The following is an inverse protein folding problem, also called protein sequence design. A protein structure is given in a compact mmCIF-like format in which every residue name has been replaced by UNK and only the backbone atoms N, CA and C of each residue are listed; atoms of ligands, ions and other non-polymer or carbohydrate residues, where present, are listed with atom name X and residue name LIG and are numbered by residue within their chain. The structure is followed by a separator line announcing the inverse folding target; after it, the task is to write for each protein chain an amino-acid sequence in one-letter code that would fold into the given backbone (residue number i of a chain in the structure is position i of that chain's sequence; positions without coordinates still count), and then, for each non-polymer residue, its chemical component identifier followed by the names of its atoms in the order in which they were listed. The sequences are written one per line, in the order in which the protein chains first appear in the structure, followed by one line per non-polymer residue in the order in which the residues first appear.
data_IF_909228563743
#
_entry.id   IF_909228563743
#
_cell.length_a   1.000
_cell.length_b   1.000
_cell.length_c   1.000
_cell.angle_alpha   90.00
_cell.angle_beta   90.00
_cell.angle_gamma   90.00
#
_symmetry.space_group_name_H-M   'P 1'
#
loop_
_entity.id
_entity.type
_entity.pdbx_description
1 polymer ?
#
# COMPACT_ATOMS: atom_id res chain seq x y z
N UNK A 1 9.41 2.46 -21.64
CA UNK A 1 8.97 4.09 -20.67
C UNK A 1 8.22 3.08 -19.80
N UNK A 2 8.52 2.86 -18.58
CA UNK A 2 8.49 1.73 -17.81
C UNK A 2 7.02 2.79 -16.85
N UNK A 3 6.26 2.30 -16.82
CA UNK A 3 4.60 2.64 -16.00
C UNK A 3 5.00 1.83 -14.53
N UNK A 4 3.88 2.80 -13.73
CA UNK A 4 3.87 2.14 -12.30
C UNK A 4 3.68 0.65 -12.38
N UNK A 5 2.16 0.67 -13.46
CA UNK A 5 2.01 -1.13 -13.16
C UNK A 5 2.61 -1.78 -13.52
N UNK A 6 3.75 -1.34 -14.57
CA UNK A 6 4.76 -2.70 -14.79
C UNK A 6 5.85 -2.55 -13.71
N UNK A 7 6.03 -2.02 -12.74
CA UNK A 7 6.86 -2.23 -11.84
C UNK A 7 6.20 -2.80 -10.77
N UNK A 8 4.52 -2.24 -9.97
CA UNK A 8 4.20 -2.95 -8.94
C UNK A 8 4.32 -4.56 -8.98
N UNK A 9 3.69 -5.53 -9.78
CA UNK A 9 3.94 -6.92 -9.60
C UNK A 9 5.27 -7.82 -9.08
N UNK A 10 6.29 -7.58 -10.05
CA UNK A 10 7.71 -7.58 -10.20
C UNK A 10 7.84 -7.09 -8.72
N UNK A 11 8.14 -5.73 -8.18
CA UNK A 11 8.29 -5.33 -7.06
C UNK A 11 7.89 -6.17 -6.03
N UNK A 12 6.63 -6.67 -5.74
CA UNK A 12 6.03 -7.62 -4.67
C UNK A 12 6.86 -8.67 -4.52
N UNK A 13 7.36 -9.69 -5.47
CA UNK A 13 7.78 -10.64 -5.18
C UNK A 13 9.59 -10.27 -5.26
N UNK A 14 9.60 -9.35 -5.30
CA UNK A 14 11.43 -8.89 -5.40
C UNK A 14 11.36 -8.62 -3.77
N UNK A 15 10.10 -7.72 -2.96
CA UNK A 15 10.18 -7.67 -1.74
C UNK A 15 10.23 -8.46 -0.97
N UNK A 16 9.23 -9.73 -1.25
CA UNK A 16 8.89 -10.84 -0.64
C UNK A 16 10.11 -11.70 -0.28
N UNK A 17 10.93 -11.69 -1.35
CA UNK A 17 12.22 -12.92 -1.62
C UNK A 17 13.08 -11.89 -0.58
N UNK A 18 13.12 -10.78 -0.88
CA UNK A 18 14.20 -9.88 0.41
C UNK A 18 13.68 -10.36 1.51
N UNK A 19 12.73 -9.85 2.30
CA UNK A 19 12.29 -9.70 3.35
C UNK A 19 11.36 -10.85 4.06
N UNK A 20 11.48 -11.80 3.30
CA UNK A 20 10.40 -13.17 3.67
C UNK A 20 8.91 -12.32 3.52
N UNK A 21 8.12 -13.23 4.26
CA UNK A 21 6.90 -12.79 4.31
C UNK A 21 6.45 -11.38 4.32
N UNK A 22 5.48 -10.66 3.90
CA UNK A 22 5.47 -9.63 3.87
C UNK A 22 3.76 -9.71 3.29
N UNK A 23 3.53 -8.11 4.31
CA UNK A 23 1.90 -7.71 3.71
C UNK A 23 1.64 -6.65 3.01
N UNK A 24 1.63 -6.57 1.52
CA UNK A 24 1.58 -5.28 0.49
C UNK A 24 -0.20 -4.84 0.97
N UNK A 25 0.17 -3.32 1.05
CA UNK A 25 -1.03 -2.40 0.72
C UNK A 25 -1.04 -1.43 0.03
N UNK A 26 -1.96 -1.28 -0.64
CA UNK A 26 -1.93 -0.04 -1.76
C UNK A 26 -2.55 0.69 -1.72
N UNK A 27 -2.40 2.15 -1.93
CA UNK A 27 -3.14 3.46 -2.43
C UNK A 27 -3.45 3.79 -0.50
N UNK A 28 -2.43 3.65 0.05
CA UNK A 28 -2.96 4.01 1.77
C UNK A 28 -2.65 5.68 2.28
N UNK A 29 -3.22 6.58 2.58
CA UNK A 29 -3.25 8.37 2.50
C UNK A 29 -2.87 8.13 3.58
N UNK A 30 -1.79 9.12 4.17
CA UNK A 30 -0.86 9.25 5.04
C UNK A 30 -0.31 10.93 5.13
N UNK A 31 -1.09 11.14 6.29
CA UNK A 31 -0.99 12.83 6.63
C UNK A 31 -1.78 13.36 5.01
N UNK A 32 -1.09 13.79 4.41
CA UNK A 32 -1.78 14.83 3.15
C UNK A 32 -1.46 14.43 2.16
N UNK A 33 -0.59 13.14 2.00
CA UNK A 33 0.17 12.18 0.47
C UNK A 33 -0.51 11.07 0.67
N UNK A 34 -0.72 10.13 -0.49
CA UNK A 34 -0.74 8.96 -0.50
C UNK A 34 0.27 8.44 -1.11
N UNK A 35 0.84 6.65 0.29
CA UNK A 35 1.27 5.89 -0.19
C UNK A 35 0.99 4.89 -1.09
N UNK A 36 1.86 4.65 -2.17
CA UNK A 36 1.47 3.73 -3.08
C UNK A 36 1.26 2.35 -2.44
N UNK A 37 2.88 2.17 -1.94
CA UNK A 37 3.16 0.70 -1.35
C UNK A 37 2.93 1.12 0.20
N UNK A 38 2.53 0.32 1.49
CA UNK A 38 3.08 -0.02 2.88
C UNK A 38 3.29 -1.47 2.65
N UNK A 39 4.30 -1.59 2.98
CA UNK A 39 4.68 -3.13 3.43
C UNK A 39 4.73 -3.14 4.56
N UNK A 40 4.40 -4.39 5.51
CA UNK A 40 4.27 -4.69 6.64
C UNK A 40 5.15 -5.94 6.78
N UNK A 41 6.06 -5.82 7.96
CA UNK A 41 7.15 -7.15 8.06
C UNK A 41 6.81 -7.02 9.79
N UNK A 42 7.43 -8.07 10.54
CA UNK A 42 7.36 -8.64 11.78
C UNK A 42 7.52 -6.87 12.56
N UNK A 43 7.23 -6.14 13.36
CA UNK A 43 7.32 -4.83 14.26
C UNK A 43 7.16 -3.92 13.62
N UNK A 44 7.50 -3.86 12.48
CA UNK A 44 7.99 -2.78 11.21
C UNK A 44 6.53 -2.47 9.91
N UNK A 45 6.58 -1.08 9.92
CA UNK A 45 5.37 -0.57 8.74
C UNK A 45 6.52 0.64 7.79
N UNK A 46 6.58 0.11 6.75
CA UNK A 46 7.64 0.73 5.73
C UNK A 46 7.00 1.40 4.26
N UNK A 47 6.91 2.61 4.31
CA UNK A 47 6.26 3.21 3.32
C UNK A 47 7.39 3.44 1.80
N UNK A 48 6.47 2.88 0.74
CA UNK A 48 7.54 2.83 -0.33
C UNK A 48 6.88 3.80 -1.32
N UNK A 49 7.63 4.66 -1.51
CA UNK A 49 7.34 5.32 -2.65
C UNK A 49 7.54 5.19 -4.44
N UNK A 50 6.76 5.00 -5.69
CA UNK A 50 7.20 4.87 -6.85
C UNK A 50 7.44 5.50 -7.61
N UNK A 51 8.37 5.96 -8.21
CA UNK A 51 8.18 7.36 -9.31
C UNK A 51 9.19 6.30 -10.46
N UNK A 52 8.02 6.01 -11.51
CA UNK A 52 8.43 6.26 -12.98
C UNK A 52 9.87 7.05 -13.95
N UNK A 53 10.09 6.44 -14.86
CA UNK A 53 10.92 7.45 -15.71
C UNK A 53 10.10 9.02 -16.13
N UNK A 54 8.98 8.92 -15.71
CA UNK A 54 8.13 9.93 -16.26
C UNK A 54 7.58 10.87 -15.72
N UNK A 55 7.90 10.26 -14.25
CA UNK A 55 7.35 11.33 -13.25
C UNK A 55 8.64 12.96 -12.38
N UNK A 56 7.85 13.76 -12.14
CA UNK A 56 8.72 14.46 -11.71
C UNK A 56 9.19 15.05 -9.86
N UNK A 57 9.73 15.25 -9.58
CA UNK A 57 9.73 15.26 -7.90
C UNK A 57 9.34 16.59 -7.64
N UNK A 58 8.07 17.08 -7.94
CA UNK A 58 8.01 18.98 -7.90
C UNK A 58 6.92 18.37 -6.43
N UNK A 59 6.72 17.15 -6.11
CA UNK A 59 5.74 16.19 -5.01
C UNK A 59 6.57 15.33 -3.97
N UNK A 60 7.61 15.50 -4.25
CA UNK A 60 8.51 14.20 -3.51
C UNK A 60 9.11 14.59 -2.21
N UNK A 61 9.10 16.16 -1.88
CA UNK A 61 9.59 16.66 -0.59
C UNK A 61 8.47 17.03 0.29
N UNK A 62 7.23 17.08 -0.01
CA UNK A 62 5.78 16.87 1.16
C UNK A 62 5.91 15.42 0.57
N UNK A 63 5.99 14.23 0.46
CA UNK A 63 6.02 12.73 0.25
C UNK A 63 6.61 11.95 1.34
N UNK A 64 7.60 12.45 0.95
CA UNK A 64 9.28 12.40 2.37
C UNK A 64 8.76 12.83 3.93
N UNK A 65 8.28 13.99 3.61
CA UNK A 65 8.16 14.67 4.98
C UNK A 65 6.71 14.02 5.73
N UNK A 66 5.72 13.85 5.01
CA UNK A 66 4.61 12.82 5.48
C UNK A 66 4.71 11.53 5.52
N UNK A 67 5.62 10.52 4.85
CA UNK A 67 6.13 9.28 5.17
C UNK A 67 7.08 9.19 6.26
N UNK A 68 7.66 10.29 6.32
CA UNK A 68 8.78 10.36 7.79
C UNK A 68 8.37 10.25 9.14
N UNK A 69 7.13 10.64 8.73
CA UNK A 69 5.96 10.68 10.16
C UNK A 69 5.00 9.72 10.25
N UNK A 70 5.22 8.52 9.45
CA UNK A 70 4.42 7.59 9.57
C UNK A 70 4.64 6.14 9.42
N UNK A 71 6.01 6.11 9.10
CA UNK A 71 6.62 4.48 9.06
C UNK A 71 8.08 4.69 9.74
N UNK A 72 8.04 3.24 9.92
CA UNK A 72 9.38 2.86 10.62
C UNK A 72 10.50 2.63 9.92
N UNK A 73 10.50 2.91 8.50
CA UNK A 73 11.55 2.99 7.68
C UNK A 73 10.39 3.14 6.31
N UNK A 74 11.46 4.00 5.15
CA UNK A 74 10.87 4.40 4.13
C UNK A 74 11.98 3.76 2.79
N UNK A 75 11.12 3.30 1.58
CA UNK A 75 11.84 3.47 0.04
C UNK A 75 11.40 4.36 -0.57
N UNK A 76 12.36 4.63 -1.50
CA UNK A 76 11.72 4.84 -2.96
C UNK A 76 12.68 3.91 -3.79
N UNK A 77 11.57 3.96 -5.03
CA UNK A 77 11.00 2.81 -6.06
C UNK A 77 11.63 4.02 -7.21
N UNK A 78 12.74 3.55 -7.98
CA UNK A 78 12.90 4.87 -8.82
C UNK A 78 13.33 4.29 -10.71
N UNK A 79 13.24 4.65 -11.17
CA UNK A 79 13.73 3.70 -12.53
C UNK A 79 15.14 4.04 -12.83
N UNK A 80 15.67 3.77 -13.12
CA UNK A 80 17.16 3.73 -13.77
C UNK A 80 18.16 5.05 -14.18
N UNK A 81 17.48 5.80 -14.68
CA UNK A 81 17.91 7.01 -15.28
C UNK A 81 17.82 8.44 -14.14
N UNK A 82 16.84 7.73 -13.08
CA UNK A 82 16.60 8.61 -11.79
C UNK A 82 17.40 8.71 -10.64
N UNK A 83 17.73 7.12 -10.30
CA UNK A 83 18.79 6.57 -8.79
C UNK A 83 19.51 7.40 -8.78
N UNK A 84 20.76 8.02 -8.92
CA UNK A 84 21.90 8.91 -8.66
C UNK A 84 21.27 10.45 -8.40
N UNK A 85 20.12 10.85 -8.35
CA UNK A 85 19.37 12.19 -8.44
C UNK A 85 18.72 12.10 -7.67
N UNK A 86 17.62 10.69 -7.34
CA UNK A 86 16.61 10.61 -5.86
C UNK A 86 17.16 10.66 -4.59
N UNK A 87 18.44 10.46 -4.38
CA UNK A 87 19.30 10.12 -3.56
C UNK A 87 19.69 11.49 -2.83
N UNK A 88 19.56 12.47 -3.69
CA UNK A 88 19.29 14.13 -2.93
C UNK A 88 17.91 15.07 -2.93
N UNK A 89 17.17 14.28 -3.05
CA UNK A 89 15.83 14.24 -2.62
C UNK A 89 14.98 13.74 -1.53
N UNK A 90 15.71 12.91 -1.31
CA UNK A 90 15.47 11.67 0.30
C UNK A 90 16.46 12.12 1.21
N UNK A 91 15.78 11.74 2.66
CA UNK A 91 16.88 11.54 3.82
C UNK A 91 17.94 9.89 3.35
N UNK A 92 19.10 10.24 4.01
CA UNK A 92 20.32 9.58 3.99
C UNK A 92 19.46 7.85 4.80
N UNK A 93 18.44 7.86 5.61
CA UNK A 93 18.02 6.64 6.34
C UNK A 93 16.61 6.19 5.20
N UNK A 94 16.32 7.04 4.28
CA UNK A 94 15.62 6.35 3.35
C UNK A 94 16.14 5.05 2.28
N UNK A 95 16.07 4.26 1.80
CA UNK A 95 16.17 3.18 0.80
C UNK A 95 15.42 3.77 -0.67
N UNK A 96 16.55 2.78 -1.35
CA UNK A 96 16.58 3.19 -2.68
C UNK A 96 16.29 1.95 -3.39
N UNK A 97 15.68 1.62 -4.37
CA UNK A 97 15.90 0.64 -5.24
C UNK A 97 15.43 1.13 -6.42
N UNK A 98 16.82 0.94 -7.60
CA UNK A 98 16.30 1.13 -8.82
C UNK A 98 15.97 0.23 -9.62
N UNK A 99 14.76 0.44 -10.64
CA UNK A 99 14.52 -0.49 -11.43
C UNK A 99 14.60 -0.45 -12.99
N UNK A 100 15.21 -1.32 -13.52
CA UNK A 100 15.92 -1.50 -14.90
C UNK A 100 14.54 -2.67 -16.04
N UNK A 101 14.39 -2.19 -16.96
CA UNK A 101 14.38 -2.78 -17.76
C UNK A 101 15.27 -3.73 -19.18
N UNK A 102 15.44 -4.95 -19.01
CA UNK A 102 16.11 -5.26 -20.39
C UNK A 102 15.49 -6.71 -21.06
N UNK A 103 16.10 -6.20 -22.43
CA UNK A 103 15.34 -7.25 -23.34
C UNK A 103 15.91 -8.83 -23.25
N UNK A 104 14.97 -9.85 -23.18
CA UNK A 104 15.25 -11.35 -22.86
C UNK A 104 15.22 -11.48 -24.94
N UNK A 105 16.89 -11.42 -25.31
CA UNK A 105 16.56 -11.77 -26.99
C UNK A 105 16.32 -13.32 -26.99
N UNK A 106 15.17 -13.48 -27.72
CA UNK A 106 15.46 -14.40 -28.20
C UNK A 106 16.41 -15.78 -28.53
N UNK A 107 16.32 -16.82 -28.10
CA UNK A 107 17.40 -17.73 -28.00
C UNK A 107 17.80 -18.07 -29.41
N UNK A 108 18.88 -17.68 -29.82
CA UNK A 108 19.31 -17.82 -30.78
C UNK A 108 19.86 -19.23 -31.03
N UNK A 109 19.36 -20.19 -31.30
CA UNK A 109 19.49 -21.55 -31.49
C UNK A 109 21.18 -21.50 -31.96
N UNK A 110 22.10 -22.01 -31.37
CA UNK A 110 23.69 -22.29 -31.01
C UNK A 110 23.10 -23.68 -31.42
N UNK A 111 23.87 -23.37 -32.94
CA UNK A 111 23.06 -24.97 -34.19
C UNK A 111 24.01 -26.47 -33.42
N UNK A 112 23.12 -27.12 -33.46
CA UNK A 112 23.85 -28.52 -33.56
C UNK A 112 24.09 -28.50 -35.30
N UNK A 113 25.09 -29.04 -36.21
CA UNK A 113 24.81 -29.31 -36.98
C UNK A 113 24.55 -31.10 -37.28
N UNK A 114 23.94 -31.68 -37.99
CA UNK A 114 23.88 -32.37 -38.64
C UNK A 114 23.34 -32.94 -39.75
N UNK A 115 23.84 -33.34 -41.04
CA UNK A 115 23.48 -33.63 -42.35
C UNK A 115 23.04 -35.17 -42.17
N UNK A 116 21.52 -35.12 -42.33
CA UNK A 116 20.97 -36.33 -43.61
C UNK A 116 19.76 -36.01 -43.97
N UNK A 117 19.79 -36.65 -45.94
CA UNK A 117 19.30 -36.30 -46.80
C UNK A 117 17.88 -36.98 -46.53
N UNK A 118 16.97 -36.45 -48.08
CA UNK A 118 16.05 -36.77 -48.92
C UNK A 118 14.66 -37.23 -48.21
N UNK A 119 13.35 -36.20 -48.87
CA UNK A 119 12.51 -36.81 -49.50
C UNK A 119 10.99 -37.02 -49.42
N UNK A 120 10.59 -36.25 -49.75
CA UNK A 120 9.02 -35.79 -49.08
C UNK A 120 8.02 -34.74 -49.48
N UNK A 121 7.26 -34.65 -50.69
CA UNK A 121 6.51 -33.81 -51.27
C UNK A 121 5.45 -33.41 -49.96
N UNK A 122 5.04 -32.14 -50.44
CA UNK A 122 4.08 -31.06 -49.91
C UNK A 122 2.44 -31.51 -49.47
N UNK A 123 2.01 -31.26 -48.01
CA UNK A 123 1.12 -30.26 -48.41
C UNK A 123 0.70 -30.12 -46.55
N UNK A 124 0.27 -28.81 -46.18
CA UNK A 124 0.02 -28.48 -44.68
C UNK A 124 0.43 -26.92 -44.47
N UNK A 125 -1.25 -26.07 -44.65
CA UNK A 125 -0.68 -24.47 -44.19
C UNK A 125 -0.72 -24.69 -42.85
N UNK A 126 0.65 -24.31 -42.75
CA UNK A 126 0.31 -23.16 -41.06
C UNK A 126 0.82 -21.91 -40.87
N UNK A 127 -0.44 -20.56 -41.00
CA UNK A 127 0.27 -19.69 -40.69
C UNK A 127 1.41 -19.91 -39.60
N UNK A 128 2.50 -19.25 -40.37
CA UNK A 128 3.90 -18.79 -38.19
C UNK A 128 3.44 -17.27 -38.53
N UNK A 129 2.71 -17.08 -37.24
CA UNK A 129 3.26 -15.68 -36.55
C UNK A 129 4.67 -15.64 -36.11
N UNK A 130 5.04 -14.92 -36.83
CA UNK A 130 6.13 -14.38 -36.00
C UNK A 130 6.08 -13.86 -35.26
N UNK A 131 5.04 -13.93 -34.20
CA UNK A 131 4.90 -13.33 -32.73
C UNK A 131 6.52 -13.95 -31.68
N UNK A 132 7.57 -13.38 -32.06
CA UNK A 132 8.42 -13.72 -30.90
C UNK A 132 7.92 -12.48 -30.38
N UNK A 133 6.96 -12.57 -28.91
CA UNK A 133 6.95 -11.40 -28.02
C UNK A 133 8.14 -11.36 -27.05
N UNK A 134 9.33 -10.30 -27.69
CA UNK A 134 10.08 -10.03 -26.74
C UNK A 134 9.41 -9.58 -25.26
N UNK A 135 9.30 -10.29 -24.38
CA UNK A 135 9.58 -10.47 -23.09
C UNK A 135 10.37 -9.81 -22.52
N UNK A 136 9.54 -8.37 -22.34
CA UNK A 136 10.68 -7.31 -21.52
C UNK A 136 10.50 -7.57 -19.92
N UNK A 137 11.61 -7.90 -19.80
CA UNK A 137 11.79 -8.41 -17.91
C UNK A 137 12.46 -6.90 -17.09
N UNK A 138 11.80 -7.07 -16.28
CA UNK A 138 12.62 -5.65 -15.08
C UNK A 138 13.16 -6.93 -14.05
N UNK A 139 14.15 -6.24 -13.64
CA UNK A 139 15.03 -6.46 -12.64
C UNK A 139 15.68 -4.93 -11.02
N UNK A 140 15.30 -5.45 -10.21
CA UNK A 140 15.48 -4.34 -9.29
C UNK A 140 16.78 -4.61 -8.63
N UNK A 141 17.41 -3.08 -8.33
CA UNK A 141 18.79 -2.95 -7.74
C UNK A 141 18.45 -2.34 -6.27
N UNK A 142 18.87 -2.51 -5.24
CA UNK A 142 18.98 -2.19 -4.27
C UNK A 142 20.23 -1.08 -3.95
N UNK A 143 20.41 -0.12 -4.16
CA UNK A 143 21.21 1.17 -4.40
C UNK A 143 21.09 1.40 -2.88
N UNK A 144 20.69 1.73 -2.06
CA UNK A 144 20.57 1.99 -0.47
C UNK A 144 20.11 1.31 0.48
N UNK A 145 20.58 0.90 1.25
CA UNK A 145 19.43 0.16 2.40
C UNK A 145 18.62 1.15 2.81
N UNK A 146 17.21 0.76 3.39
CA UNK A 146 16.88 1.46 4.21
C UNK A 146 17.16 1.32 5.69
N UNK A 147 17.25 2.39 6.54
CA UNK A 147 17.49 2.12 8.07
C UNK A 147 16.29 2.91 9.29
N UNK A 148 16.61 2.91 9.74
CA UNK A 148 15.38 3.30 10.98
C UNK A 148 15.29 4.98 10.76
N UNK A 149 14.07 5.41 10.53
CA UNK A 149 13.46 6.58 10.04
C UNK A 149 13.08 7.24 11.83
N UNK A 150 13.81 7.99 12.24
CA UNK A 150 14.41 8.88 13.06
C UNK A 150 13.17 10.05 13.47
N UNK A 151 12.36 10.18 12.52
CA UNK A 151 11.23 10.89 12.52
C UNK A 151 10.22 10.08 12.84
N UNK A 152 9.75 8.87 12.93
CA UNK A 152 8.88 8.21 12.90
C UNK A 152 8.08 8.40 14.12
N UNK A 153 6.47 8.73 14.51
CA UNK A 153 5.79 8.67 14.82
C UNK A 153 4.75 8.31 15.25
N UNK A 154 4.59 6.98 16.72
CA UNK A 154 3.61 6.48 16.34
C UNK A 154 2.56 6.36 16.65
N UNK A 155 2.13 7.73 17.01
CA UNK A 155 0.68 8.52 17.11
C UNK A 155 0.34 8.74 15.50
N UNK A 156 1.32 8.59 14.74
CA UNK A 156 0.21 8.58 13.36
C UNK A 156 0.45 7.43 13.09
N UNK A 157 1.48 6.47 12.94
CA UNK A 157 1.55 5.05 12.36
C UNK A 157 0.44 4.09 13.34
N UNK A 158 -0.32 4.08 14.34
CA UNK A 158 -1.27 4.08 15.02
C UNK A 158 -2.70 4.40 14.18
N UNK A 159 -2.61 5.62 13.24
CA UNK A 159 -3.49 5.83 12.46
C UNK A 159 -3.99 4.94 11.02
N UNK A 160 -2.95 4.11 10.94
CA UNK A 160 -3.10 3.09 9.68
C UNK A 160 -4.28 2.28 10.16
N UNK A 161 -4.70 1.39 11.55
CA UNK A 161 -5.40 1.23 12.22
C UNK A 161 -7.45 1.75 12.28
N UNK A 162 -7.92 0.62 11.74
CA UNK A 162 -9.64 1.43 12.08
C UNK A 162 -9.85 1.33 13.57
N UNK A 163 -11.31 1.48 13.88
CA UNK A 163 -12.08 1.46 15.21
C UNK A 163 -12.24 0.30 15.57
N UNK A 164 -12.08 -1.14 14.66
CA UNK A 164 -12.34 -2.07 15.76
C UNK A 164 -10.98 -2.73 15.45
N UNK A 165 -9.67 -2.55 15.20
CA UNK A 165 -8.53 -2.87 15.61
C UNK A 165 -8.04 -2.13 16.69
N UNK A 166 -8.74 -0.99 16.93
CA UNK A 166 -7.66 -0.46 17.90
C UNK A 166 -8.72 -1.08 19.41
N UNK A 167 -9.85 -1.49 19.38
CA UNK A 167 -10.69 -1.79 20.02
C UNK A 167 -10.34 -3.15 20.30
N UNK A 168 -10.05 -3.84 19.64
CA UNK A 168 -9.32 -5.62 19.32
C UNK A 168 -7.55 -5.42 20.65
N UNK A 169 -7.24 -4.08 20.33
CA UNK A 169 -5.65 -4.03 20.99
C UNK A 169 -5.96 -3.61 22.92
N UNK A 170 -7.34 -2.57 22.76
CA UNK A 170 -7.98 -2.02 24.03
C UNK A 170 -8.11 -3.64 24.77
N UNK A 171 -9.12 -4.43 24.24
CA UNK A 171 -9.35 -5.58 24.44
C UNK A 171 -8.33 -6.82 25.11
N UNK A 172 -7.39 -6.42 24.56
CA UNK A 172 -5.97 -7.83 24.73
C UNK A 172 -5.69 -7.10 25.72
N UNK A 173 -5.21 -6.04 25.94
CA UNK A 173 -4.25 -5.47 26.99
C UNK A 173 -5.21 -4.68 28.25
N UNK A 174 -6.65 -5.32 28.36
CA UNK A 174 -7.28 -4.86 29.54
C UNK A 174 -7.78 -3.47 29.65
N UNK A 175 -7.37 -2.30 28.33
CA UNK A 175 -7.87 -1.18 28.30
C UNK A 175 -9.39 -0.45 28.44
N UNK A 176 -9.47 0.56 28.94
CA UNK A 176 -11.00 1.18 29.36
C UNK A 176 -11.39 1.22 27.78
N UNK A 177 -12.54 0.84 27.35
CA UNK A 177 -13.27 0.76 25.88
C UNK A 177 -14.22 1.99 26.13
N UNK A 178 -12.95 3.02 25.91
CA UNK A 178 -13.83 4.10 25.42
C UNK A 178 -14.82 4.02 24.21
N UNK A 179 -16.16 3.52 23.70
CA UNK A 179 -16.65 3.23 22.92
C UNK A 179 -17.53 4.75 22.32
N UNK A 180 -17.63 5.81 23.30
CA UNK A 180 -17.93 7.04 22.96
C UNK A 180 -17.03 7.87 22.56
N UNK A 181 -15.85 7.53 22.21
CA UNK A 181 -14.79 8.90 22.29
C UNK A 181 -13.85 8.72 20.65
N UNK A 182 -13.54 9.81 20.33
CA UNK A 182 -12.81 9.68 19.32
C UNK A 182 -11.90 8.92 19.22
N UNK A 183 -11.59 8.20 17.48
CA UNK A 183 -10.52 7.48 17.17
C UNK A 183 -8.79 8.05 17.69
N UNK A 184 -8.94 9.40 17.39
CA UNK A 184 -7.70 10.05 17.89
C UNK A 184 -7.36 9.67 19.76
N UNK A 185 -8.54 9.83 20.62
CA UNK A 185 -8.45 9.75 21.82
C UNK A 185 -7.97 8.11 21.95
N UNK A 186 -8.70 7.47 21.48
CA UNK A 186 -8.49 6.00 21.52
C UNK A 186 -6.96 5.72 21.93
N UNK A 187 -6.61 6.31 20.27
CA UNK A 187 -5.30 5.94 19.78
C UNK A 187 -3.98 6.71 20.75
N UNK A 188 -4.59 7.62 21.55
CA UNK A 188 -3.20 8.73 22.23
C UNK A 188 -3.53 8.03 23.14
N UNK A 189 -4.61 7.03 24.06
CA UNK A 189 -4.88 6.27 25.07
C UNK A 189 -4.10 4.92 25.35
N UNK A 190 -3.85 4.70 23.77
CA UNK A 190 -3.14 3.03 23.68
C UNK A 190 -1.17 3.38 23.91
N UNK A 191 -1.08 4.28 23.10
CA UNK A 191 -0.02 5.06 22.70
C UNK A 191 0.80 5.61 24.17
N UNK A 192 0.15 6.15 24.99
CA UNK A 192 0.36 6.33 26.95
C UNK A 192 0.16 5.41 27.43
N UNK A 193 -0.55 4.41 27.25
CA UNK A 193 -0.58 3.20 28.47
C UNK A 193 0.27 1.96 27.98
N UNK A 194 0.93 1.46 26.61
CA UNK A 194 1.51 0.58 26.37
C UNK A 194 3.13 0.97 25.91
N UNK A 195 3.95 -0.20 26.29
CA UNK A 195 5.19 0.32 25.74
C UNK A 195 5.33 0.18 24.09
N UNK A 196 6.53 1.32 23.57
CA UNK A 196 6.39 1.44 22.55
C UNK A 196 6.25 -0.03 21.43
N UNK A 197 7.54 -1.08 21.67
CA UNK A 197 7.70 -2.16 20.74
C UNK A 197 6.22 -2.87 20.77
N UNK A 198 5.34 -3.23 21.91
CA UNK A 198 4.32 -3.51 22.29
C UNK A 198 3.09 -2.84 20.58
N UNK A 199 3.16 -1.76 21.02
CA UNK A 199 2.04 -1.01 19.96
C UNK A 199 2.62 -1.46 18.28
N UNK A 200 4.13 -1.03 18.31
CA UNK A 200 4.24 -1.48 16.78
C UNK A 200 4.09 -3.11 16.65
N UNK A 201 4.58 -3.97 17.94
CA UNK A 201 4.10 -5.15 17.00
C UNK A 201 2.25 -5.52 16.94
N UNK A 202 1.52 -4.73 17.74
CA UNK A 202 0.00 -4.69 17.97
C UNK A 202 -0.27 -4.33 15.99
N UNK A 203 0.63 -3.21 15.93
CA UNK A 203 0.28 -2.67 14.29
C UNK A 203 0.47 -3.58 13.12
N UNK A 204 1.54 -4.32 13.61
CA UNK A 204 2.06 -5.24 12.73
C UNK A 204 1.51 -6.20 12.36
N UNK A 205 1.04 -7.08 13.77
CA UNK A 205 -0.15 -8.42 13.70
C UNK A 205 -1.04 -7.95 12.96
N UNK A 206 -2.22 -7.14 13.12
CA UNK A 206 -3.17 -6.62 12.90
C UNK A 206 -3.17 -6.14 11.61
N UNK A 207 -2.21 -5.61 11.04
CA UNK A 207 -2.39 -4.94 9.64
C UNK A 207 -2.05 -6.40 8.59
N UNK A 208 -0.98 -7.63 9.08
CA UNK A 208 -0.84 -8.99 8.89
C UNK A 208 -1.86 -9.11 8.35
N UNK A 209 -2.84 -9.97 9.15
CA UNK A 209 -4.18 -10.66 9.56
C UNK A 209 -5.19 -9.91 8.77
N UNK A 210 -5.31 -8.42 8.20
CA UNK A 210 -6.24 -7.56 8.36
C UNK A 210 -6.86 -8.38 6.75
N UNK A 211 -8.31 -8.97 7.05
CA UNK A 211 -9.32 -9.32 6.21
C UNK A 211 -9.93 -7.88 5.59
N UNK A 212 -9.82 -7.52 4.36
CA UNK A 212 -10.37 -6.59 4.03
C UNK A 212 -11.94 -6.53 3.90
N UNK A 213 -12.34 -7.62 3.15
CA UNK A 213 -13.62 -7.85 2.76
C UNK A 213 -14.50 -7.91 4.13
N UNK A 214 -14.02 -9.04 5.21
CA UNK A 214 -14.81 -9.18 6.25
C UNK A 214 -14.86 -7.73 6.99
N UNK A 215 -14.11 -6.75 6.80
CA UNK A 215 -14.16 -5.54 8.02
C UNK A 215 -14.90 -4.40 7.03
N UNK A 216 -15.18 -4.52 5.52
CA UNK A 216 -15.98 -3.70 4.79
C UNK A 216 -17.24 -4.26 5.52
N UNK A 217 -17.82 -5.15 5.18
CA UNK A 217 -18.77 -6.24 5.58
C UNK A 217 -19.41 -5.68 7.03
N UNK A 218 -18.34 -5.44 8.02
CA UNK A 218 -19.06 -5.20 9.27
C UNK A 218 -18.97 -3.97 9.56
N UNK A 219 -18.46 -2.96 8.47
CA UNK A 219 -18.35 -1.32 8.82
C UNK A 219 -19.82 -1.01 8.12
N UNK A 220 -20.09 -1.57 7.17
CA UNK A 220 -21.48 -1.21 6.60
C UNK A 220 -22.89 -1.87 7.17
N UNK A 221 -22.33 -3.35 8.05
CA UNK A 221 -22.83 -3.47 8.83
C UNK A 221 -23.68 -2.46 10.22
N UNK A 222 -22.67 -2.15 10.17
CA UNK A 222 -22.70 -1.01 11.56
C UNK A 222 -23.63 0.41 11.14
N UNK A 223 -23.12 0.76 9.87
CA UNK A 223 -23.75 2.20 9.93
C UNK A 223 -24.70 1.86 9.53
N UNK A 224 -25.37 0.42 8.50
CA UNK A 224 -26.79 0.00 8.43
C UNK A 224 -27.94 0.24 9.82
N UNK A 225 -27.04 -0.33 10.61
CA UNK A 225 -27.79 -0.64 12.33
C UNK A 225 -27.88 1.14 12.73
N UNK A 226 -26.71 2.04 12.92
CA UNK A 226 -26.97 3.08 13.05
C UNK A 226 -27.71 3.96 12.50
N UNK A 227 -27.93 3.46 11.26
CA UNK A 227 -29.10 4.32 10.38
C UNK A 227 -30.33 3.87 10.62
N UNK A 228 -30.59 3.09 10.52
CA UNK A 228 -32.03 2.42 11.31
C UNK A 228 -32.47 2.97 12.33
N UNK A 229 -31.43 3.19 13.51
CA UNK A 229 -31.48 3.89 14.72
C UNK A 229 -32.45 5.53 15.10
N UNK A 230 -31.32 6.21 14.04
CA UNK A 230 -31.40 7.57 13.66
C UNK A 230 -32.84 7.85 13.02
N UNK A 231 -33.21 7.08 11.86
CA UNK A 231 -34.46 6.68 11.49
C UNK A 231 -35.67 6.92 12.46
N UNK A 232 -35.80 6.12 13.40
CA UNK A 232 -36.51 5.66 14.48
C UNK A 232 -36.50 6.74 15.22
N UNK A 233 -35.44 7.75 15.61
CA UNK A 233 -35.12 8.70 16.28
C UNK A 233 -36.14 10.36 15.91
N UNK A 234 -35.93 10.40 14.31
CA UNK A 234 -36.58 11.58 13.73
C UNK A 234 -38.43 10.96 14.39
N UNK A 235 -38.96 11.96 15.35
CA UNK A 235 -40.32 11.90 15.68
C UNK A 235 -40.76 13.13 14.73
N UNK A 236 -41.49 12.91 13.75
CA UNK A 236 -42.55 13.59 12.87
C UNK A 236 -43.07 14.98 13.56
N UNK A 237 -41.85 16.12 13.54
CA UNK A 237 -42.59 17.71 13.81
C UNK A 237 -44.00 17.59 13.34
N UNK A 238 -45.01 17.68 13.98
CA UNK A 238 -46.62 17.70 13.53
C UNK A 238 -46.69 18.91 12.96
N UNK A 239 -46.84 19.44 11.88
CA UNK A 239 -46.91 20.50 10.59
C UNK A 239 -48.05 20.88 11.61
N UNK A 240 -48.19 22.28 12.82
CA UNK A 240 -48.65 23.01 13.04
C UNK A 240 -49.47 23.75 11.86
N UNK A 241 -50.67 23.37 11.42
CA UNK A 241 -51.22 24.25 10.39
C UNK A 241 -52.16 25.39 11.70
N UNK A 242 -51.41 26.78 10.68
CA UNK A 242 -51.77 28.31 11.39
C UNK A 242 -53.48 28.24 10.64
N UNK A 243 -54.00 28.22 11.42
CA UNK A 243 -55.39 28.51 11.44
C UNK A 243 -55.27 30.03 10.75
N UNK A 244 -55.90 30.26 9.72
CA UNK A 244 -56.60 31.57 9.19
C UNK A 244 -57.69 31.80 10.09
N UNK A 245 -57.59 33.38 10.84
CA UNK A 245 -58.21 33.95 11.27
C UNK A 245 -59.38 34.09 10.26
N UNK A 246 -61.17 33.61 9.98
CA UNK A 246 -62.19 34.24 9.68
C UNK A 246 -61.91 35.87 9.93
N UNK A 247 -61.91 36.85 9.08
CA UNK A 247 -62.31 38.41 9.17
C UNK A 247 -63.69 38.02 9.12
N UNK A 248 -63.85 39.03 10.43
CA UNK A 248 -65.80 39.27 10.60
C UNK A 248 -65.93 41.19 10.21
#
# INVERSE_FOLDING_TARGET
MLLDKDIREPLFEFLEERYGKVRILEEKTVGSSRADVVMVIPDKIVGIEIKSDADTYTRLERQVADYDLYFDQNIVVVGSTHASHVAEHVPDYWGIISVEEYDTGSKSDVGENADVNMGGKAIGGGTTDPSDKVTHKIDFYVVREMQTNPKADILRTIRILWRPELAHIQETYSLPMYKGKSKDFVRTLIVDRLPAEIVHHEISEILFERDYAAMIKQIQEFRKAQAAKRGKTVRKKKKRYRRKKRDA
#
